data_IF_948511265898
#
_entry.id   IF_948511265898
#
_cell.length_a   1.000
_cell.length_b   1.000
_cell.length_c   1.000
_cell.angle_alpha   90.00
_cell.angle_beta   90.00
_cell.angle_gamma   90.00
#
_symmetry.space_group_name_H-M   'P 1'
#
loop_
_entity.id
_entity.type
_entity.pdbx_description
1 polymer ?
#
# COMPACT_ATOMS: atom_id res chain seq x y z
N UNK A 1 9.60 41.21 -21.55
CA UNK A 1 10.46 40.26 -22.82
C UNK A 1 10.67 38.75 -22.20
N UNK A 2 9.10 38.43 -22.32
CA UNK A 2 8.95 37.07 -21.94
C UNK A 2 9.33 35.72 -23.08
N UNK A 3 10.32 36.51 -24.17
CA UNK A 3 10.27 35.52 -24.79
C UNK A 3 11.03 34.10 -24.64
N UNK A 4 11.69 33.86 -23.62
CA UNK A 4 13.07 33.20 -23.42
C UNK A 4 12.76 31.87 -22.58
N UNK A 5 11.48 31.70 -22.80
CA UNK A 5 11.12 30.46 -21.97
C UNK A 5 9.91 29.40 -23.16
N UNK A 6 9.41 29.81 -23.78
CA UNK A 6 8.57 29.09 -24.84
C UNK A 6 9.03 28.79 -25.69
N UNK A 7 10.39 29.36 -26.22
CA UNK A 7 10.48 29.20 -27.50
C UNK A 7 11.76 28.18 -27.31
N UNK A 8 12.72 27.76 -26.09
CA UNK A 8 13.52 26.95 -25.83
C UNK A 8 12.56 25.49 -25.51
N UNK A 9 11.53 25.93 -25.20
CA UNK A 9 10.51 24.29 -25.53
C UNK A 9 10.05 23.68 -26.79
N UNK A 10 9.95 24.80 -27.55
CA UNK A 10 9.66 24.71 -28.96
C UNK A 10 10.55 23.81 -29.66
N UNK A 11 11.77 24.55 -28.79
CA UNK A 11 13.35 24.05 -30.09
C UNK A 11 13.76 22.87 -29.59
N UNK A 12 13.13 22.40 -28.26
CA UNK A 12 13.70 20.99 -27.69
C UNK A 12 12.93 20.05 -28.04
N UNK A 13 11.54 20.32 -28.53
CA UNK A 13 10.33 19.50 -28.85
C UNK A 13 10.56 19.22 -30.24
N UNK A 14 10.76 20.22 -31.02
CA UNK A 14 11.91 20.16 -32.24
C UNK A 14 12.81 19.20 -32.11
N UNK A 15 13.55 19.52 -31.48
CA UNK A 15 15.22 18.44 -31.57
C UNK A 15 14.99 17.08 -31.12
N UNK A 16 13.51 16.35 -30.52
CA UNK A 16 13.47 15.56 -29.86
C UNK A 16 12.43 14.69 -31.27
N UNK A 17 11.42 15.59 -32.26
CA UNK A 17 10.80 14.88 -32.71
C UNK A 17 12.12 14.80 -33.88
N UNK A 18 13.15 15.40 -34.47
CA UNK A 18 14.34 14.95 -35.55
C UNK A 18 14.85 13.67 -34.81
N UNK A 19 15.26 13.61 -33.76
CA UNK A 19 15.99 12.77 -33.20
C UNK A 19 15.24 11.27 -33.29
N UNK A 20 14.13 11.10 -32.67
CA UNK A 20 12.66 10.23 -32.27
C UNK A 20 12.30 9.87 -33.52
N UNK A 21 11.76 10.69 -34.40
CA UNK A 21 10.85 11.37 -35.90
C UNK A 21 9.62 11.19 -35.01
N UNK A 22 8.43 11.61 -35.86
CA UNK A 22 7.46 11.87 -35.97
C UNK A 22 6.65 10.89 -35.72
N UNK A 23 6.84 9.80 -35.82
CA UNK A 23 5.94 8.35 -36.17
C UNK A 23 6.52 7.61 -34.38
N UNK A 24 7.42 7.79 -33.45
CA UNK A 24 7.58 7.59 -32.49
C UNK A 24 6.79 7.99 -31.31
N UNK A 25 6.86 9.27 -31.24
CA UNK A 25 6.48 10.23 -30.27
C UNK A 25 4.61 9.87 -29.91
N UNK A 26 3.95 9.81 -31.22
CA UNK A 26 2.34 9.03 -30.88
C UNK A 26 2.66 7.47 -30.62
N UNK A 27 3.19 6.79 -31.00
CA UNK A 27 3.40 5.35 -30.53
C UNK A 27 3.87 4.83 -29.13
N UNK A 28 4.95 6.46 -28.62
CA UNK A 28 5.33 6.51 -26.97
C UNK A 28 4.15 6.61 -26.30
N UNK A 29 3.49 7.74 -26.75
CA UNK A 29 1.98 8.32 -26.06
C UNK A 29 0.98 6.89 -25.71
N UNK A 30 0.61 6.16 -27.15
CA UNK A 30 0.00 5.70 -26.96
C UNK A 30 0.08 3.95 -26.08
N UNK A 31 1.19 3.62 -26.29
CA UNK A 31 1.90 2.64 -25.07
C UNK A 31 2.05 3.08 -23.30
N UNK A 32 2.38 4.70 -23.22
CA UNK A 32 2.48 5.21 -22.06
C UNK A 32 0.50 5.34 -21.48
N UNK A 33 -0.11 5.76 -22.39
CA UNK A 33 -1.77 6.03 -22.67
C UNK A 33 -2.00 4.38 -21.79
N UNK A 34 -1.70 3.37 -22.55
CA UNK A 34 -2.18 1.70 -21.83
C UNK A 34 -1.89 1.74 -20.84
N UNK A 35 -0.48 1.71 -20.54
CA UNK A 35 -0.14 1.32 -19.30
C UNK A 35 -0.28 1.93 -18.23
N UNK A 36 -0.54 3.37 -17.96
CA UNK A 36 -1.76 4.35 -16.89
C UNK A 36 -3.08 4.07 -17.04
N UNK A 37 -3.55 3.74 -17.89
CA UNK A 37 -4.91 3.24 -18.04
C UNK A 37 -4.76 1.73 -17.63
N UNK A 38 -4.01 0.65 -17.62
CA UNK A 38 -4.41 -0.72 -17.05
C UNK A 38 -3.93 -0.41 -15.70
N UNK A 39 -2.89 0.49 -15.83
CA UNK A 39 -2.47 1.13 -13.80
C UNK A 39 -3.78 1.46 -13.18
N UNK A 40 -4.27 2.04 -13.34
CA UNK A 40 -5.45 2.70 -12.90
C UNK A 40 -6.88 1.87 -12.94
N UNK A 41 -6.86 0.95 -13.48
CA UNK A 41 -7.75 -0.19 -13.44
C UNK A 41 -7.32 -0.99 -12.52
N UNK A 42 -6.24 -1.50 -11.86
CA UNK A 42 -5.53 -1.98 -11.05
C UNK A 42 -5.35 -1.36 -9.77
N UNK A 43 -5.31 -0.28 -9.74
CA UNK A 43 -5.39 0.84 -8.47
C UNK A 43 -6.96 0.88 -7.77
N UNK A 44 -7.78 0.89 -8.80
CA UNK A 44 -9.06 0.85 -8.41
C UNK A 44 -9.71 -1.02 -8.13
N UNK A 45 -9.25 -1.61 -8.87
CA UNK A 45 -9.77 -2.92 -8.49
C UNK A 45 -8.85 -3.19 -7.17
N UNK A 46 -7.75 -2.54 -6.64
CA UNK A 46 -6.99 -2.80 -5.30
C UNK A 46 -7.53 -1.88 -4.10
N UNK A 47 -8.15 -1.22 -4.63
CA UNK A 47 -8.77 0.02 -3.93
C UNK A 47 -10.08 -0.66 -3.04
N UNK A 48 -11.16 -0.90 -4.01
CA UNK A 48 -12.07 -1.74 -3.83
C UNK A 48 -11.66 -3.42 -2.76
N UNK A 49 -11.15 -3.86 -3.28
CA UNK A 49 -11.04 -5.19 -2.22
C UNK A 49 -9.74 -4.49 -1.31
N UNK A 50 -9.22 -3.54 -0.94
CA UNK A 50 -8.78 -2.80 0.11
C UNK A 50 -9.84 -2.58 1.38
N UNK A 51 -11.10 -1.91 0.59
CA UNK A 51 -11.92 -0.99 1.41
C UNK A 51 -13.16 -2.28 1.53
N UNK A 52 -13.47 -3.58 0.69
CA UNK A 52 -14.13 -4.46 0.38
C UNK A 52 -13.50 -5.39 1.77
N UNK A 53 -12.25 -5.51 2.28
CA UNK A 53 -11.46 -6.10 3.06
C UNK A 53 -11.43 -5.37 4.44
N UNK A 54 -11.10 -4.07 4.84
CA UNK A 54 -11.37 -2.97 5.73
C UNK A 54 -12.87 -2.63 6.47
N UNK A 55 -14.06 -3.64 5.71
CA UNK A 55 -15.11 -3.31 5.90
C UNK A 55 -15.52 -4.82 6.86
N UNK A 56 -16.03 -4.28 8.40
CA UNK A 56 -15.79 -5.19 9.53
C UNK A 56 -16.97 -5.66 9.45
N UNK A 57 -18.15 -5.65 8.68
CA UNK A 57 -19.30 -6.48 8.95
C UNK A 57 -19.51 -7.78 7.94
N UNK A 58 -18.18 -8.11 6.54
CA UNK A 58 -17.83 -8.97 6.40
C UNK A 58 -16.33 -9.77 6.78
N UNK A 59 -15.83 -8.91 7.87
CA UNK A 59 -14.72 -9.59 8.24
C UNK A 59 -14.68 -10.44 9.70
N UNK A 60 -15.76 -10.29 10.43
CA UNK A 60 -16.39 -10.91 11.56
C UNK A 60 -16.25 -12.53 11.69
N UNK A 61 -15.62 -12.77 10.32
CA UNK A 61 -15.26 -14.38 10.80
C UNK A 61 -14.01 -14.53 9.70
N UNK A 62 -12.80 -14.48 10.73
CA UNK A 62 -11.72 -15.53 10.45
C UNK A 62 -10.46 -14.66 9.38
N UNK A 63 -10.19 -13.72 9.70
CA UNK A 63 -8.81 -12.80 9.28
C UNK A 63 -8.24 -12.06 10.13
N UNK A 64 -6.78 -12.59 10.72
CA UNK A 64 -5.87 -11.83 11.84
C UNK A 64 -5.04 -10.75 11.24
N UNK A 65 -5.71 -9.74 11.52
CA UNK A 65 -5.08 -8.19 10.84
C UNK A 65 -3.64 -8.50 10.75
N UNK A 66 -3.02 -8.26 10.11
CA UNK A 66 -1.52 -8.43 9.69
C UNK A 66 -0.57 -6.94 10.21
N UNK A 67 -0.73 -6.57 11.09
CA UNK A 67 -0.17 -5.12 11.26
C UNK A 67 1.20 -5.80 11.49
N UNK A 68 2.02 -5.54 9.72
CA UNK A 68 3.10 -5.12 9.88
C UNK A 68 4.54 -6.33 10.22
N UNK A 69 5.46 -5.49 10.23
CA UNK A 69 6.62 -6.32 10.50
C UNK A 69 6.95 -6.07 12.31
N UNK A 70 6.60 -6.81 12.99
CA UNK A 70 6.53 -6.67 14.46
C UNK A 70 7.69 -6.09 15.51
N UNK A 71 7.98 -4.81 15.25
CA UNK A 71 9.61 -4.51 15.95
C UNK A 71 9.79 -4.71 16.89
N UNK A 72 9.02 -4.72 18.29
CA UNK A 72 9.27 -5.08 19.84
C UNK A 72 9.16 -6.72 20.11
N UNK A 73 9.80 -7.10 21.00
CA UNK A 73 8.79 -8.45 21.97
C UNK A 73 7.97 -7.88 22.83
N UNK A 74 7.41 -6.62 22.98
CA UNK A 74 6.39 -6.32 23.42
C UNK A 74 4.76 -6.41 21.78
N UNK A 75 5.31 -5.84 20.93
CA UNK A 75 4.07 -5.86 20.25
C UNK A 75 4.09 -7.06 19.53
N UNK A 76 5.10 -8.47 19.78
CA UNK A 76 4.47 -9.66 19.71
C UNK A 76 3.30 -10.03 20.44
N UNK A 77 3.67 -9.80 21.66
CA UNK A 77 3.05 -10.47 22.99
C UNK A 77 1.44 -9.59 22.56
N UNK A 78 1.55 -8.91 22.39
CA UNK A 78 -0.30 -7.98 21.86
C UNK A 78 -0.52 -8.79 21.01
N UNK A 79 0.20 -8.72 19.86
CA UNK A 79 -0.38 -9.76 18.86
C UNK A 79 -0.94 -10.85 18.66
N UNK A 80 -0.16 -11.89 20.18
CA UNK A 80 -0.93 -12.81 20.41
C UNK A 80 -1.68 -12.82 21.47
N UNK A 81 -1.59 -11.90 22.20
CA UNK A 81 -3.03 -11.59 23.43
C UNK A 81 -4.06 -11.38 22.89
N UNK A 82 -3.86 -10.41 21.54
CA UNK A 82 -4.92 -9.66 20.73
C UNK A 82 -5.47 -11.53 20.07
N UNK A 83 -4.91 -12.06 19.52
CA UNK A 83 -5.23 -12.95 18.57
C UNK A 83 -6.05 -14.46 19.59
N UNK A 84 -5.54 -14.38 20.94
CA UNK A 84 -6.61 -15.27 22.35
C UNK A 84 -7.35 -14.64 22.49
N UNK A 85 -7.62 -13.53 22.65
CA UNK A 85 -8.70 -12.48 22.76
C UNK A 85 -8.91 -12.08 24.37
N UNK A 86 -7.43 -11.73 24.40
CA UNK A 86 -6.90 -10.92 25.72
C UNK A 86 -7.31 -9.65 25.46
N UNK A 87 -8.10 -9.30 25.74
CA UNK A 87 -8.68 -7.91 25.62
C UNK A 87 -7.75 -6.60 26.60
N UNK A 88 -7.40 -7.19 28.15
CA UNK A 88 -7.10 -6.06 28.95
C UNK A 88 -5.43 -6.28 29.48
N UNK A 89 -4.83 -6.10 27.98
CA UNK A 89 -3.23 -6.63 28.35
C UNK A 89 -2.78 -4.88 28.58
N UNK A 90 -3.24 -3.69 28.11
CA UNK A 90 -2.66 -2.48 27.67
C UNK A 90 -1.42 -2.30 29.59
N UNK A 91 -1.75 -2.42 30.67
CA UNK A 91 -1.38 -2.29 31.88
C UNK A 91 -0.72 -3.66 32.76
N UNK A 92 -0.09 -4.34 31.78
CA UNK A 92 0.54 -5.76 32.22
C UNK A 92 1.60 -5.31 31.83
N UNK A 93 2.89 -6.01 32.61
CA UNK A 93 4.41 -5.44 32.87
C UNK A 93 4.36 -7.16 31.39
N UNK A 94 5.24 -6.76 30.68
CA UNK A 94 5.71 -7.50 29.54
C UNK A 94 5.25 -9.62 30.00
N UNK A 95 6.06 -10.07 31.49
CA UNK A 95 6.32 -11.09 31.81
C UNK A 95 4.72 -11.73 32.71
N UNK A 96 3.50 -10.39 32.57
CA UNK A 96 2.59 -10.68 33.29
C UNK A 96 2.01 -11.27 31.65
N UNK A 97 1.87 -10.40 30.91
CA UNK A 97 1.21 -10.61 29.45
C UNK A 97 1.41 -12.21 28.88
N UNK A 98 3.21 -12.70 29.04
CA UNK A 98 3.60 -13.92 29.11
C UNK A 98 2.85 -15.26 29.51
N UNK A 99 2.81 -15.08 31.23
CA UNK A 99 2.34 -15.70 31.50
C UNK A 99 0.77 -16.56 31.43
N UNK A 100 0.21 -15.07 31.50
CA UNK A 100 -1.59 -15.02 30.48
C UNK A 100 -1.58 -15.78 29.32
N UNK A 101 -0.85 -15.28 28.32
CA UNK A 101 -0.80 -16.32 27.09
C UNK A 101 -0.79 -17.38 27.28
N UNK A 102 0.80 -17.87 27.87
CA UNK A 102 1.06 -19.32 28.49
C UNK A 102 -0.22 -20.02 28.82
N UNK A 103 -0.56 -19.48 29.64
CA UNK A 103 -1.75 -20.33 30.88
C UNK A 103 -2.80 -20.46 29.70
N UNK A 104 -3.46 -19.71 28.47
CA UNK A 104 -4.62 -19.76 28.13
C UNK A 104 -4.43 -20.46 26.54
N UNK A 105 -2.74 -20.61 26.01
CA UNK A 105 -2.42 -21.99 25.34
C UNK A 105 -2.53 -23.24 25.83
N UNK A 106 -2.34 -23.39 27.18
CA UNK A 106 -2.09 -24.49 27.82
C UNK A 106 -3.43 -24.93 28.45
N UNK A 107 -4.51 -24.47 29.01
CA UNK A 107 -5.75 -24.75 28.91
C UNK A 107 -6.71 -24.63 27.92
#
# INVERSE_FOLDING_TARGET
MNIAGSEWIIIILLGLVLVFGTKKLPQFSRSIGKAVGEFEKARTMFRREMEEAADPAKSARMIPKITGPVATEREKLETIANSLGIDDHANLTDEQLRMLISKRMTS
#
